data_IF_725078253045
#
_entry.id   IF_725078253045
#
_cell.length_a   1.000
_cell.length_b   1.000
_cell.length_c   1.000
_cell.angle_alpha   90.00
_cell.angle_beta   90.00
_cell.angle_gamma   90.00
#
_symmetry.space_group_name_H-M   'P 1'
#
loop_
_entity.id
_entity.type
_entity.pdbx_description
1 polymer ?
#
# COMPACT_ATOMS: atom_id res chain seq x y z
N UNK A 1 39.90 24.54 -11.64
CA UNK A 1 38.95 24.01 -10.48
C UNK A 1 37.89 24.46 -10.19
N UNK A 2 37.07 23.88 -9.28
CA UNK A 2 36.27 24.56 -9.09
C UNK A 2 35.98 25.48 -7.37
N UNK A 3 36.04 26.74 -7.76
CA UNK A 3 36.42 28.06 -6.53
C UNK A 3 35.26 28.37 -5.93
N UNK A 4 34.13 28.20 -6.27
CA UNK A 4 33.16 28.22 -5.73
C UNK A 4 31.77 27.47 -5.77
N UNK A 5 30.81 28.09 -4.86
CA UNK A 5 29.31 27.16 -4.82
C UNK A 5 29.61 25.47 -4.58
N UNK A 6 30.63 25.38 -3.85
CA UNK A 6 30.82 23.65 -3.76
C UNK A 6 29.41 22.70 -2.86
N UNK A 7 28.44 23.57 -2.16
CA UNK A 7 27.38 22.57 -1.86
C UNK A 7 26.76 22.61 -2.77
N UNK A 8 26.59 23.38 -3.93
CA UNK A 8 25.49 22.97 -5.43
C UNK A 8 26.05 21.51 -6.09
N UNK A 9 27.26 21.64 -6.27
CA UNK A 9 27.69 20.54 -6.45
C UNK A 9 28.18 19.44 -6.07
N UNK A 10 28.26 19.45 -4.39
CA UNK A 10 28.16 18.18 -3.45
C UNK A 10 26.93 18.01 -3.68
N UNK A 11 25.87 18.29 -3.60
CA UNK A 11 24.05 18.37 -3.72
C UNK A 11 23.80 17.42 -5.06
N UNK A 12 24.40 17.95 -5.88
CA UNK A 12 24.18 17.31 -7.03
C UNK A 12 24.90 15.49 -7.30
N UNK A 13 26.59 15.83 -6.68
CA UNK A 13 26.43 14.28 -6.76
C UNK A 13 26.02 13.43 -5.62
N UNK A 14 25.69 13.65 -4.64
CA UNK A 14 24.60 13.23 -3.58
C UNK A 14 23.16 12.56 -4.01
N UNK A 15 22.68 13.50 -5.22
CA UNK A 15 21.62 13.04 -5.97
C UNK A 15 21.79 12.00 -6.84
N UNK A 16 22.46 12.15 -7.81
CA UNK A 16 22.88 11.37 -9.03
C UNK A 16 23.69 9.95 -8.55
N UNK A 17 24.51 9.65 -7.34
CA UNK A 17 24.73 8.67 -6.42
C UNK A 17 23.79 7.99 -5.98
N UNK A 18 22.76 8.55 -5.46
CA UNK A 18 22.17 7.63 -4.69
C UNK A 18 20.50 7.63 -5.24
N UNK A 19 20.67 7.90 -6.61
CA UNK A 19 19.71 7.77 -7.88
C UNK A 19 18.22 8.78 -7.72
N UNK A 20 18.55 9.71 -6.59
CA UNK A 20 16.88 10.27 -5.99
C UNK A 20 16.81 11.27 -7.55
N UNK A 21 15.84 11.92 -7.84
CA UNK A 21 14.94 12.60 -8.82
C UNK A 21 15.67 14.02 -8.78
N UNK A 22 16.07 14.42 -9.37
CA UNK A 22 16.80 16.15 -9.53
C UNK A 22 15.49 16.78 -9.93
N UNK A 23 15.01 16.86 -10.41
CA UNK A 23 13.63 17.95 -10.62
C UNK A 23 11.89 16.81 -10.93
N UNK A 24 10.75 17.40 -10.72
CA UNK A 24 9.52 16.74 -10.56
C UNK A 24 9.21 17.01 -12.25
N UNK A 25 8.79 16.00 -13.10
CA UNK A 25 8.63 15.77 -13.88
C UNK A 25 8.36 14.41 -14.87
N UNK A 26 8.27 14.56 -15.94
CA UNK A 26 7.97 12.94 -16.66
C UNK A 26 8.18 13.28 -18.22
N UNK A 27 9.27 12.27 -18.40
CA UNK A 27 10.13 11.88 -19.50
C UNK A 27 8.71 11.56 -20.29
N UNK A 28 8.95 11.24 -22.08
CA UNK A 28 8.05 10.27 -23.04
C UNK A 28 8.74 10.59 -24.06
N UNK A 29 10.05 8.94 -23.91
CA UNK A 29 10.69 8.64 -24.76
C UNK A 29 9.89 7.77 -26.12
N UNK A 30 10.14 8.03 -27.12
CA UNK A 30 8.92 6.99 -27.99
C UNK A 30 9.90 6.67 -29.16
N UNK A 31 9.49 6.00 -29.98
CA UNK A 31 10.22 6.00 -31.52
C UNK A 31 8.68 5.22 -32.67
N UNK A 32 9.00 6.17 -33.41
CA UNK A 32 7.68 5.82 -34.57
C UNK A 32 7.97 5.74 -35.71
N UNK A 33 7.84 4.92 -36.78
CA UNK A 33 7.89 4.26 -37.71
C UNK A 33 6.61 4.83 -38.85
N UNK A 34 5.49 5.10 -38.81
CA UNK A 34 4.44 5.74 -39.34
C UNK A 34 3.45 6.87 -38.62
N UNK A 35 4.50 6.98 -37.41
CA UNK A 35 3.83 8.07 -37.19
C UNK A 35 2.79 8.06 -35.84
N UNK A 36 2.17 7.23 -35.59
CA UNK A 36 1.02 6.70 -34.99
C UNK A 36 1.26 6.61 -33.65
N UNK A 37 2.33 5.91 -33.16
CA UNK A 37 3.20 6.06 -31.70
C UNK A 37 3.89 7.71 -31.12
N UNK A 38 4.15 8.35 -32.37
CA UNK A 38 4.58 10.01 -32.05
C UNK A 38 2.73 10.50 -31.86
N UNK A 39 2.15 10.61 -32.72
CA UNK A 39 0.47 10.79 -32.23
C UNK A 39 0.06 10.42 -30.83
N UNK A 40 0.23 9.11 -30.48
CA UNK A 40 -0.32 8.81 -29.31
C UNK A 40 0.20 9.29 -27.98
N UNK A 41 2.01 9.43 -28.15
CA UNK A 41 3.19 9.61 -27.04
C UNK A 41 2.94 11.71 -26.96
N UNK A 42 2.40 12.60 -28.10
CA UNK A 42 1.94 14.19 -28.11
C UNK A 42 0.70 13.60 -27.23
N UNK A 43 -0.58 13.31 -27.65
CA UNK A 43 -1.58 13.12 -26.96
C UNK A 43 -1.18 12.86 -25.47
N UNK A 44 -0.73 11.83 -24.78
CA UNK A 44 0.20 11.56 -23.74
C UNK A 44 0.38 13.00 -22.99
N UNK A 45 1.42 13.34 -23.36
CA UNK A 45 2.34 14.80 -23.34
C UNK A 45 1.29 15.65 -22.65
N UNK A 46 0.42 16.14 -23.86
CA UNK A 46 -0.31 16.74 -23.65
C UNK A 46 -1.40 16.86 -22.50
N UNK A 47 -1.60 15.45 -22.10
CA UNK A 47 -2.72 15.34 -21.10
C UNK A 47 -1.73 15.15 -19.81
N UNK A 48 -0.75 15.08 -19.04
CA UNK A 48 0.33 15.10 -18.61
C UNK A 48 0.68 16.53 -17.94
N UNK A 49 0.25 17.63 -18.95
CA UNK A 49 0.78 18.92 -19.24
C UNK A 49 -1.04 19.64 -18.39
N UNK A 50 -1.76 19.23 -18.53
CA UNK A 50 -3.49 19.38 -18.73
C UNK A 50 -3.67 19.05 -16.91
N UNK A 51 -3.10 17.92 -16.53
CA UNK A 51 -3.55 17.57 -15.29
C UNK A 51 -2.29 17.98 -14.01
N UNK A 52 -1.84 18.78 -14.73
CA UNK A 52 -0.72 19.68 -13.81
C UNK A 52 0.83 19.03 -13.43
N UNK A 53 1.29 18.17 -14.39
CA UNK A 53 2.42 17.91 -14.30
C UNK A 53 3.64 19.43 -14.54
N UNK A 54 4.64 19.15 -14.03
CA UNK A 54 5.39 21.04 -13.61
C UNK A 54 6.13 20.98 -14.83
N UNK A 55 6.92 19.91 -15.28
CA UNK A 55 7.34 19.54 -16.68
C UNK A 55 7.68 18.07 -17.82
N UNK A 56 7.10 18.48 -18.74
CA UNK A 56 7.06 16.87 -19.57
C UNK A 56 8.02 17.20 -20.51
N UNK A 57 8.89 16.49 -21.41
CA UNK A 57 10.10 16.47 -22.03
C UNK A 57 9.55 15.16 -22.55
N UNK A 58 9.61 15.95 -24.06
CA UNK A 58 9.49 14.13 -25.37
C UNK A 58 10.49 14.70 -26.12
N UNK A 59 10.55 12.72 -26.35
CA UNK A 59 12.44 12.25 -27.02
C UNK A 59 11.87 11.64 -28.46
N UNK A 60 11.83 11.94 -29.32
CA UNK A 60 12.06 11.36 -30.25
C UNK A 60 13.23 10.21 -30.19
N UNK A 61 13.33 8.99 -30.42
CA UNK A 61 14.84 8.43 -29.94
C UNK A 61 15.07 7.76 -30.78
N UNK A 62 14.65 8.04 -32.24
CA UNK A 62 15.62 8.15 -34.06
C UNK A 62 15.99 9.13 -33.94
N UNK A 63 16.27 10.33 -33.42
CA UNK A 63 15.80 11.87 -34.28
C UNK A 63 16.50 12.90 -32.72
N UNK A 64 16.63 12.50 -31.29
CA UNK A 64 17.30 13.32 -30.91
C UNK A 64 18.24 12.72 -30.19
N UNK A 65 19.17 13.73 -29.55
CA UNK A 65 20.45 12.90 -28.90
C UNK A 65 20.01 11.85 -28.14
N UNK A 66 20.45 11.08 -28.23
CA UNK A 66 20.82 9.89 -26.98
C UNK A 66 20.92 10.36 -25.87
N UNK A 67 21.65 10.68 -25.67
CA UNK A 67 22.70 11.24 -24.53
C UNK A 67 21.75 12.38 -23.70
N UNK A 68 20.97 13.38 -23.91
CA UNK A 68 20.02 13.82 -23.30
C UNK A 68 18.72 13.34 -23.53
N UNK A 69 18.17 12.44 -24.01
CA UNK A 69 17.51 11.39 -23.43
C UNK A 69 17.40 10.72 -22.36
N UNK A 70 18.94 10.57 -22.22
CA UNK A 70 19.40 9.33 -20.78
C UNK A 70 19.43 10.15 -19.70
N UNK A 71 20.05 11.33 -20.11
CA UNK A 71 20.45 12.74 -18.95
C UNK A 71 18.79 13.03 -18.77
N UNK A 72 18.02 13.36 -19.21
CA UNK A 72 16.65 14.03 -18.76
C UNK A 72 15.55 12.59 -18.34
N UNK A 73 15.75 11.32 -18.51
CA UNK A 73 15.31 10.01 -17.85
C UNK A 73 15.94 9.91 -16.38
N UNK A 74 17.45 10.26 -15.70
CA UNK A 74 17.60 10.25 -14.88
C UNK A 74 17.54 11.56 -13.74
N UNK A 75 17.25 12.70 -14.97
CA UNK A 75 16.87 13.64 -14.10
C UNK A 75 15.39 13.98 -13.45
N UNK A 76 14.51 13.32 -14.19
CA UNK A 76 13.23 13.10 -13.67
C UNK A 76 12.53 11.93 -12.94
N UNK A 77 11.42 11.94 -12.41
CA UNK A 77 11.14 10.68 -11.34
C UNK A 77 10.22 9.70 -12.23
N UNK A 78 9.50 9.94 -13.09
CA UNK A 78 8.50 9.04 -14.33
C UNK A 78 9.21 9.01 -15.52
N UNK A 79 9.18 7.57 -16.05
CA UNK A 79 9.67 7.77 -17.67
C UNK A 79 8.43 7.02 -18.46
N UNK A 80 7.82 7.35 -19.67
CA UNK A 80 6.71 6.49 -20.34
C UNK A 80 7.98 5.76 -21.89
N UNK A 81 7.81 4.89 -22.23
CA UNK A 81 8.44 4.20 -23.21
C UNK A 81 7.58 4.02 -24.08
N UNK A 82 7.58 4.35 -25.38
CA UNK A 82 6.20 4.11 -26.60
C UNK A 82 7.14 3.52 -27.82
N UNK A 83 7.00 2.42 -28.08
CA UNK A 83 7.33 1.85 -29.47
C UNK A 83 6.55 0.89 -30.09
N UNK A 84 6.80 0.79 -31.23
CA UNK A 84 6.45 -0.29 -32.05
C UNK A 84 7.04 -1.39 -31.71
N UNK A 85 6.47 -2.40 -32.43
CA UNK A 85 6.76 -3.89 -32.11
C UNK A 85 7.21 -3.89 -33.31
N UNK A 86 8.26 -4.32 -33.51
CA UNK A 86 9.32 -4.61 -34.61
C UNK A 86 9.86 -5.85 -34.69
N UNK A 87 9.85 -6.73 -35.56
CA UNK A 87 11.06 -7.73 -36.16
C UNK A 87 10.38 -9.06 -34.43
N UNK A 88 9.54 -8.62 -34.31
CA UNK A 88 8.91 -8.87 -32.54
C UNK A 88 9.98 -8.80 -31.55
N UNK A 89 10.37 -7.89 -31.60
CA UNK A 89 11.25 -7.31 -30.21
C UNK A 89 10.91 -5.60 -30.54
N UNK A 90 11.51 -5.27 -29.86
CA UNK A 90 11.14 -3.29 -29.80
C UNK A 90 11.83 -2.61 -31.23
N UNK A 91 11.64 -1.35 -31.46
CA UNK A 91 12.40 -0.81 -32.80
C UNK A 91 13.68 -0.57 -31.99
N UNK A 92 14.97 -0.35 -32.82
CA UNK A 92 16.30 -0.75 -32.48
C UNK A 92 16.60 0.66 -31.67
N UNK A 93 16.39 1.80 -31.74
CA UNK A 93 16.42 3.20 -31.01
C UNK A 93 16.17 3.09 -29.74
N UNK A 94 14.88 2.26 -29.40
CA UNK A 94 14.43 2.11 -28.01
C UNK A 94 15.14 1.62 -27.35
N UNK A 95 15.98 0.38 -28.06
CA UNK A 95 16.84 -0.65 -27.34
C UNK A 95 17.80 -0.36 -27.19
N UNK A 96 18.63 0.67 -27.67
CA UNK A 96 19.66 1.24 -27.16
C UNK A 96 19.42 2.63 -26.15
N UNK A 97 18.45 3.09 -25.96
CA UNK A 97 18.08 4.10 -25.35
C UNK A 97 17.83 3.28 -23.90
N UNK A 98 16.99 2.19 -23.92
CA UNK A 98 17.05 1.61 -22.61
C UNK A 98 18.12 0.65 -21.87
N UNK A 99 19.27 -0.15 -22.86
CA UNK A 99 20.80 -0.45 -22.61
C UNK A 99 21.49 0.89 -22.30
N UNK A 100 21.58 2.02 -22.76
CA UNK A 100 21.87 3.12 -21.91
C UNK A 100 21.62 3.33 -20.47
N UNK A 101 20.26 3.01 -19.94
CA UNK A 101 19.65 3.09 -18.69
C UNK A 101 20.48 2.46 -18.29
N UNK A 102 19.78 0.83 -18.57
CA UNK A 102 20.48 -0.32 -17.87
C UNK A 102 21.69 -0.15 -17.31
N UNK A 103 22.57 -0.06 -18.88
CA UNK A 103 24.44 -0.09 -18.09
C UNK A 103 24.86 1.06 -17.07
N UNK A 104 23.74 1.98 -16.76
CA UNK A 104 23.99 3.22 -15.67
C UNK A 104 23.16 2.35 -14.46
N UNK A 105 22.78 1.14 -14.46
CA UNK A 105 21.93 0.74 -13.11
C UNK A 105 20.34 1.75 -12.79
N UNK A 106 20.10 2.39 -14.16
CA UNK A 106 18.63 3.00 -13.67
C UNK A 106 17.87 2.34 -12.95
N UNK A 107 17.39 2.85 -11.93
CA UNK A 107 16.04 2.50 -10.51
C UNK A 107 15.90 3.69 -10.24
N UNK A 108 14.84 3.57 -9.14
CA UNK A 108 14.32 4.48 -8.28
C UNK A 108 13.09 5.04 -9.41
N UNK A 109 12.70 4.55 -10.18
CA UNK A 109 11.61 5.27 -10.93
C UNK A 109 10.26 4.49 -11.43
N UNK A 110 9.20 5.69 -11.27
CA UNK A 110 7.86 5.07 -11.82
C UNK A 110 7.50 5.37 -13.92
N UNK A 111 7.68 3.43 -13.70
CA UNK A 111 7.43 3.29 -16.13
C UNK A 111 6.20 3.34 -16.03
N UNK A 112 5.56 4.38 -17.40
CA UNK A 112 4.99 4.03 -18.31
C UNK A 112 5.22 3.42 -19.35
N UNK A 113 4.29 2.20 -19.66
CA UNK A 113 4.62 1.44 -21.09
C UNK A 113 3.38 1.57 -22.25
N UNK A 114 4.22 2.30 -23.42
CA UNK A 114 2.76 2.36 -24.56
C UNK A 114 3.14 1.18 -25.81
N UNK A 115 2.84 0.10 -26.29
CA UNK A 115 2.92 -0.22 -27.80
C UNK A 115 2.34 -0.50 -28.21
N UNK A 116 2.65 -0.27 -30.00
CA UNK A 116 1.87 -0.36 -31.26
C UNK A 116 2.36 -1.62 -31.83
N UNK A 117 1.58 -2.03 -32.55
CA UNK A 117 1.25 -3.47 -33.57
C UNK A 117 0.05 -3.46 -34.01
N UNK A 118 -0.26 -4.37 -35.43
CA UNK A 118 -0.59 -4.30 -35.79
C UNK A 118 -1.72 -5.90 -35.61
N UNK A 119 -0.92 -6.47 -35.01
CA UNK A 119 -1.49 -7.91 -35.22
C UNK A 119 -1.23 -8.69 -33.39
N UNK A 120 0.37 -8.65 -33.30
CA UNK A 120 0.44 -9.36 -32.37
C UNK A 120 1.56 -8.20 -31.15
N UNK A 121 1.20 -7.28 -30.59
CA UNK A 121 1.93 -6.40 -30.29
C UNK A 121 2.59 -6.98 -29.23
N UNK A 122 4.05 -6.82 -28.61
CA UNK A 122 5.01 -7.56 -27.95
C UNK A 122 6.24 -7.01 -27.13
N UNK A 123 5.88 -5.08 -27.74
CA UNK A 123 7.21 -4.30 -26.93
C UNK A 123 6.94 -3.94 -25.78
N UNK A 124 5.85 -4.12 -24.96
CA UNK A 124 5.41 -3.59 -23.46
C UNK A 124 6.29 -4.79 -22.89
N UNK A 125 5.54 -6.10 -23.17
CA UNK A 125 6.44 -7.17 -22.68
C UNK A 125 7.86 -7.17 -22.83
N UNK A 126 8.79 -7.04 -23.92
CA UNK A 126 9.70 -6.88 -24.11
C UNK A 126 10.77 -6.01 -23.73
N UNK A 127 9.92 -4.44 -23.70
CA UNK A 127 10.72 -3.20 -22.67
C UNK A 127 10.62 -3.62 -21.09
N UNK A 128 9.85 -4.25 -20.65
CA UNK A 128 9.64 -4.66 -19.03
C UNK A 128 10.92 -5.49 -18.90
N UNK A 129 11.02 -6.42 -19.90
CA UNK A 129 11.85 -7.79 -19.60
C UNK A 129 13.37 -6.86 -19.73
N UNK A 130 13.77 -6.39 -20.82
CA UNK A 130 15.11 -5.52 -20.89
C UNK A 130 15.28 -4.63 -19.18
N UNK A 131 14.30 -4.20 -18.38
CA UNK A 131 14.57 -3.19 -17.36
C UNK A 131 14.40 -4.33 -16.02
N UNK A 132 14.22 -6.01 -16.09
CA UNK A 132 13.76 -6.77 -14.75
C UNK A 132 15.29 -6.45 -14.14
N UNK A 133 16.24 -6.40 -14.30
CA UNK A 133 17.45 -5.98 -13.76
C UNK A 133 17.56 -4.47 -13.15
N UNK A 134 16.71 -3.66 -13.17
CA UNK A 134 16.64 -2.22 -12.47
C UNK A 134 15.84 -2.73 -11.19
N UNK A 135 16.27 -1.70 -9.71
CA UNK A 135 15.85 -2.01 -8.36
C UNK A 135 14.58 -1.06 -8.42
N UNK A 136 14.01 -1.10 -7.69
CA UNK A 136 12.47 -0.82 -7.14
C UNK A 136 12.27 0.33 -8.52
N UNK A 137 12.03 0.00 -9.70
CA UNK A 137 11.19 0.24 -10.52
C UNK A 137 9.33 0.03 -10.36
N UNK A 138 8.67 1.09 -10.52
CA UNK A 138 7.50 1.06 -10.26
C UNK A 138 6.45 1.18 -11.69
N UNK A 139 5.86 -0.12 -12.16
CA UNK A 139 5.22 0.65 -13.21
C UNK A 139 3.68 0.82 -13.08
N UNK A 140 3.42 1.37 -14.06
CA UNK A 140 1.87 1.94 -13.98
C UNK A 140 0.87 0.39 -13.99
N UNK A 141 -0.17 0.77 -14.01
CA UNK A 141 -1.07 -0.53 -13.78
C UNK A 141 -1.47 -0.67 -15.30
N UNK A 142 -2.13 0.70 -16.00
CA UNK A 142 -2.17 0.61 -17.46
C UNK A 142 -1.12 0.45 -18.39
N UNK A 143 -1.14 -0.07 -19.21
CA UNK A 143 -0.25 -0.55 -20.36
C UNK A 143 -0.97 -0.16 -21.68
N UNK A 144 -0.42 0.74 -22.18
CA UNK A 144 -1.38 1.24 -23.71
C UNK A 144 -1.39 0.21 -24.65
N UNK A 145 -1.93 0.02 -25.61
CA UNK A 145 -1.77 -1.07 -27.00
C UNK A 145 -3.01 -0.28 -27.86
N UNK A 146 -1.69 -0.04 -29.00
CA UNK A 146 -2.07 0.34 -29.99
C UNK A 146 -2.36 -0.27 -31.27
N UNK A 147 -3.19 -0.68 -32.05
CA UNK A 147 -3.47 -1.20 -32.67
C UNK A 147 -3.38 -0.65 -34.32
N UNK A 148 -2.10 -0.15 -34.73
CA UNK A 148 -1.65 0.45 -35.87
C UNK A 148 -2.01 2.28 -35.80
N UNK A 149 -3.19 2.58 -35.34
CA UNK A 149 -2.90 3.88 -35.33
C UNK A 149 -4.39 4.16 -33.56
N UNK A 150 -4.34 4.92 -33.15
CA UNK A 150 -5.13 5.30 -31.99
C UNK A 150 -6.59 5.16 -32.65
N UNK A 151 -7.23 4.69 -31.28
CA UNK A 151 -8.97 4.27 -31.44
C UNK A 151 -9.45 5.19 -29.87
N UNK A 152 -10.97 5.06 -29.67
CA UNK A 152 -11.02 5.28 -28.00
C UNK A 152 -10.56 4.77 -26.94
N UNK A 153 -10.69 3.33 -27.32
CA UNK A 153 -9.83 2.23 -25.99
C UNK A 153 -8.39 3.08 -26.13
N UNK A 154 -7.96 3.07 -26.94
CA UNK A 154 -5.71 3.25 -26.48
C UNK A 154 -6.15 4.88 -26.30
N UNK A 155 -7.14 5.79 -26.59
CA UNK A 155 -7.66 7.31 -26.13
C UNK A 155 -7.56 7.23 -24.22
N UNK A 156 -8.65 6.47 -23.81
CA UNK A 156 -8.97 6.14 -22.71
C UNK A 156 -7.91 5.64 -22.07
N UNK A 157 -7.09 4.48 -22.57
CA UNK A 157 -5.68 3.85 -21.89
C UNK A 157 -4.67 5.18 -21.60
N UNK A 158 -4.66 5.85 -22.48
CA UNK A 158 -3.79 6.89 -22.07
C UNK A 158 -4.59 7.91 -21.53
N UNK A 159 -5.80 8.28 -21.16
CA UNK A 159 -5.87 9.02 -20.21
C UNK A 159 -6.02 8.42 -18.45
N UNK A 160 -6.14 6.92 -18.96
CA UNK A 160 -6.10 6.47 -17.38
C UNK A 160 -4.41 6.14 -17.28
N UNK A 161 -3.37 5.77 -17.66
CA UNK A 161 -2.07 6.49 -17.43
C UNK A 161 -1.60 7.65 -17.07
N UNK A 162 -2.34 8.40 -17.79
CA UNK A 162 -2.16 10.15 -17.37
C UNK A 162 -2.41 10.32 -16.19
N UNK A 163 -3.46 9.74 -15.52
CA UNK A 163 -3.67 9.87 -14.62
C UNK A 163 -3.05 9.28 -12.86
N UNK A 164 -2.59 7.94 -13.64
CA UNK A 164 -1.66 7.27 -12.90
C UNK A 164 -0.72 8.03 -12.65
N UNK A 165 0.18 8.39 -13.43
CA UNK A 165 0.77 9.34 -13.46
C UNK A 165 1.16 10.53 -12.57
N UNK A 166 0.00 11.28 -12.94
CA UNK A 166 -0.09 12.45 -12.37
C UNK A 166 -1.06 12.68 -11.05
N UNK A 167 -1.30 11.51 -9.93
CA UNK A 167 -1.77 10.84 -9.58
C UNK A 167 -1.61 11.80 -8.01
N UNK A 168 -0.17 12.30 -7.36
CA UNK A 168 0.52 13.15 -6.70
C UNK A 168 0.05 14.90 -7.07
N UNK A 169 0.36 14.67 -8.54
CA UNK A 169 -0.25 16.44 -8.95
C UNK A 169 -1.78 16.48 -8.55
N UNK A 170 -2.42 15.73 -9.17
CA UNK A 170 -4.05 16.34 -9.16
C UNK A 170 -4.39 16.14 -7.39
N UNK A 171 -3.78 15.06 -6.57
CA UNK A 171 -4.09 15.62 -5.16
C UNK A 171 -3.80 16.34 -4.73
N UNK A 172 -2.65 17.68 -4.68
CA UNK A 172 -2.71 18.45 -4.44
C UNK A 172 -2.89 19.90 -4.66
N UNK A 173 -4.16 19.51 -5.77
CA UNK A 173 -4.17 21.03 -6.70
C UNK A 173 -5.64 21.00 -5.66
N UNK A 174 -6.46 22.27 -5.51
CA UNK A 174 -7.40 22.15 -4.61
C UNK A 174 -8.85 22.07 -5.92
N UNK A 175 -8.47 21.82 -6.97
CA UNK A 175 -9.43 21.76 -7.96
C UNK A 175 -9.76 20.62 -8.04
N UNK A 176 -9.03 19.81 -8.32
CA UNK A 176 -9.23 18.06 -8.79
C UNK A 176 -9.02 17.08 -7.48
N UNK A 177 -8.49 17.44 -6.18
CA UNK A 177 -7.82 17.01 -5.15
C UNK A 177 -9.33 16.17 -4.84
N UNK A 178 -9.28 14.70 -4.32
CA UNK A 178 -10.62 14.34 -4.14
C UNK A 178 -10.41 14.29 -2.44
N UNK A 179 -11.23 15.73 -1.63
CA UNK A 179 -10.91 16.09 -0.50
C UNK A 179 -11.74 15.20 0.53
N UNK A 180 -12.65 14.39 0.23
CA UNK A 180 -12.99 13.27 0.74
C UNK A 180 -12.65 11.75 0.75
N UNK A 181 -11.55 11.33 0.17
CA UNK A 181 -11.04 10.24 0.43
C UNK A 181 -10.46 9.42 1.50
N UNK A 182 -11.27 9.15 2.41
CA UNK A 182 -11.21 8.69 4.00
C UNK A 182 -10.35 7.37 3.58
N UNK A 183 -9.09 6.71 2.36
CA UNK A 183 -7.97 5.92 2.81
C UNK A 183 -7.22 6.99 3.31
N UNK A 184 -6.93 8.09 3.64
CA UNK A 184 -6.17 8.74 3.74
C UNK A 184 -5.79 8.57 5.58
N UNK A 185 -6.79 7.86 6.24
CA UNK A 185 -7.02 7.42 7.58
C UNK A 185 -6.28 5.89 7.91
N UNK A 186 -6.28 5.53 6.50
CA UNK A 186 -5.16 4.37 6.80
C UNK A 186 -3.48 4.41 6.68
N UNK A 187 -3.24 5.30 6.59
CA UNK A 187 -2.14 6.56 6.47
C UNK A 187 -1.38 6.58 8.21
N UNK A 188 -2.69 6.78 8.80
CA UNK A 188 -2.36 6.96 10.28
C UNK A 188 -1.21 5.60 10.97
N UNK A 189 -0.53 5.62 11.01
CA UNK A 189 0.65 4.71 12.28
C UNK A 189 -0.01 3.74 13.34
N UNK A 190 -0.55 2.89 13.21
CA UNK A 190 -1.54 1.78 14.47
C UNK A 190 -0.71 0.58 14.54
N UNK A 191 0.36 -0.03 15.35
CA UNK A 191 0.75 -1.21 15.68
C UNK A 191 -0.75 -2.14 16.13
N UNK A 192 -0.82 -3.01 15.91
CA UNK A 192 -1.72 -3.95 16.00
C UNK A 192 -1.33 -5.12 17.78
N UNK A 193 -2.26 -4.97 18.59
CA UNK A 193 -2.15 -5.75 19.64
C UNK A 193 -3.57 -6.43 20.29
N UNK A 194 -3.11 -7.16 21.04
CA UNK A 194 -3.92 -8.19 22.08
C UNK A 194 -4.27 -7.30 23.29
N UNK A 195 -5.50 -6.68 23.67
CA UNK A 195 -5.81 -6.40 24.54
C UNK A 195 -6.49 -7.80 25.39
N UNK A 196 -6.12 -7.92 26.44
CA UNK A 196 -6.31 -8.90 27.36
C UNK A 196 -7.27 -7.92 28.35
N UNK A 197 -8.50 -9.21 28.83
CA UNK A 197 -9.62 -8.90 30.21
C UNK A 197 -9.89 -9.72 30.27
N UNK A 198 -10.50 -9.95 31.68
CA UNK A 198 -11.20 -10.86 32.61
C UNK A 198 -11.87 -10.48 33.66
N UNK A 199 -13.26 -11.14 33.43
CA UNK A 199 -14.24 -10.31 34.59
C UNK A 199 -14.20 -11.48 35.54
N UNK A 200 -12.99 -12.22 36.22
CA UNK A 200 -12.94 -13.00 37.13
C UNK A 200 -13.36 -14.40 36.86
N UNK A 201 -14.31 -14.51 36.21
CA UNK A 201 -15.05 -16.12 35.13
C UNK A 201 -13.82 -16.30 34.37
N UNK A 202 -14.04 -15.77 33.76
CA UNK A 202 -13.90 -16.10 32.03
C UNK A 202 -12.67 -15.06 31.68
N UNK A 203 -10.83 -15.51 31.16
CA UNK A 203 -10.50 -14.64 30.54
C UNK A 203 -10.24 -14.44 29.04
N UNK A 204 -10.57 -13.50 28.51
CA UNK A 204 -11.06 -13.05 27.19
C UNK A 204 -9.83 -11.91 26.58
N UNK A 205 -9.75 -11.68 25.46
CA UNK A 205 -9.15 -10.88 24.72
C UNK A 205 -9.51 -10.40 23.19
N UNK A 206 -9.16 -9.33 22.59
CA UNK A 206 -9.29 -9.05 21.37
C UNK A 206 -8.65 -8.05 20.73
N UNK A 207 -8.52 -8.11 19.44
CA UNK A 207 -7.41 -7.49 17.91
C UNK A 207 -7.74 -6.00 18.65
N UNK A 208 -7.31 -4.92 18.93
CA UNK A 208 -6.88 -3.67 18.99
C UNK A 208 -6.17 -2.68 17.52
N UNK A 209 -6.36 -1.70 17.32
CA UNK A 209 -5.17 -1.29 17.28
C UNK A 209 -4.92 0.27 16.93
N UNK A 210 -5.88 1.20 18.04
CA UNK A 210 -6.05 2.09 17.82
C UNK A 210 -5.37 2.09 19.99
N UNK A 211 -4.16 2.26 19.71
CA UNK A 211 -3.26 2.14 21.40
C UNK A 211 -2.21 3.10 21.20
N UNK A 212 -1.92 4.28 22.10
CA UNK A 212 -1.33 5.33 21.89
C UNK A 212 -0.90 5.43 23.46
N UNK A 213 0.36 5.89 23.62
CA UNK A 213 1.42 6.85 24.92
C UNK A 213 0.34 7.76 25.10
N UNK A 214 0.20 8.55 25.79
CA UNK A 214 -0.24 9.96 25.83
C UNK A 214 0.53 10.94 26.70
N UNK A 215 0.86 10.15 27.64
CA UNK A 215 1.92 11.23 28.24
C UNK A 215 3.46 10.25 29.16
N UNK A 216 4.22 10.90 29.20
CA UNK A 216 5.31 10.25 29.97
C UNK A 216 5.42 10.27 31.11
N UNK A 217 5.31 11.44 31.38
CA UNK A 217 5.17 12.06 33.28
C UNK A 217 3.96 12.08 33.93
N UNK A 218 2.95 11.50 34.37
CA UNK A 218 3.13 10.20 34.83
C UNK A 218 3.06 9.36 33.21
N UNK A 219 3.45 8.24 33.53
CA UNK A 219 3.03 7.54 32.20
C UNK A 219 1.73 6.89 32.01
N UNK A 220 1.13 7.14 30.87
CA UNK A 220 -0.42 7.06 30.29
C UNK A 220 -0.39 6.31 29.15
N UNK A 221 -1.13 5.29 28.73
CA UNK A 221 -1.79 4.93 28.06
C UNK A 221 -3.30 5.07 27.22
N UNK A 222 -3.72 5.27 26.38
CA UNK A 222 -4.87 5.26 25.55
C UNK A 222 -5.03 4.01 24.70
N UNK A 223 -6.41 3.68 25.13
CA UNK A 223 -6.98 2.32 24.36
C UNK A 223 -8.20 2.83 24.11
N UNK A 224 -8.33 2.61 22.81
CA UNK A 224 -9.85 3.02 22.28
C UNK A 224 -10.62 1.49 21.90
N UNK A 225 -11.88 1.43 22.16
CA UNK A 225 -12.26 0.03 22.15
C UNK A 225 -13.84 0.34 21.40
N UNK A 226 -14.28 -0.71 20.99
CA UNK A 226 -15.68 -0.62 19.69
C UNK A 226 -16.71 -0.81 21.41
N UNK A 227 -17.91 -0.17 21.75
CA UNK A 227 -18.56 -0.54 22.70
C UNK A 227 -19.40 -1.79 22.70
N UNK A 228 -19.23 -2.28 21.25
CA UNK A 228 -19.98 -3.85 20.79
C UNK A 228 -19.11 -4.86 21.34
N UNK A 229 -17.78 -4.75 21.71
CA UNK A 229 -17.12 -6.13 22.04
C UNK A 229 -17.36 -6.16 23.57
N UNK A 230 -17.22 -7.49 24.00
CA UNK A 230 -16.90 -7.76 25.08
C UNK A 230 -15.84 -7.14 25.77
N UNK A 231 -14.69 -7.38 25.35
CA UNK A 231 -14.02 -6.92 26.29
C UNK A 231 -14.31 -5.15 27.16
N UNK A 232 -14.75 -4.67 25.91
CA UNK A 232 -15.05 -3.39 26.17
C UNK A 232 -15.88 -3.03 27.76
N UNK A 233 -17.36 -3.81 28.12
CA UNK A 233 -17.79 -4.45 28.88
C UNK A 233 -16.81 -4.64 29.82
N UNK A 234 -16.22 -5.91 29.68
CA UNK A 234 -15.59 -6.12 31.27
C UNK A 234 -14.12 -5.44 31.66
N UNK A 235 -13.31 -4.63 30.51
CA UNK A 235 -12.72 -3.35 30.97
C UNK A 235 -13.08 -2.41 31.77
N UNK A 236 -14.75 -1.94 31.47
CA UNK A 236 -15.41 -0.89 32.11
C UNK A 236 -15.56 -1.17 33.38
N UNK A 237 -16.25 -2.62 33.59
CA UNK A 237 -16.20 -2.97 35.06
C UNK A 237 -15.37 -3.24 35.93
N UNK A 238 -14.23 -3.90 35.50
CA UNK A 238 -12.86 -4.20 36.33
C UNK A 238 -12.19 -3.22 36.23
N UNK A 239 -11.93 -2.15 35.68
CA UNK A 239 -10.68 -1.25 35.25
C UNK A 239 -9.73 -1.33 35.16
N UNK A 240 -9.42 -3.04 35.07
CA UNK A 240 -7.74 -3.44 34.34
C UNK A 240 -8.07 -4.15 32.84
N UNK A 241 -6.57 -3.63 32.34
CA UNK A 241 -5.91 -4.83 31.15
C UNK A 241 -4.58 -5.16 30.99
N UNK A 242 -4.30 -5.58 30.16
CA UNK A 242 -3.09 -6.10 29.57
C UNK A 242 -2.99 -5.58 28.28
N UNK A 243 -2.18 -4.52 27.50
CA UNK A 243 -1.80 -4.49 26.06
C UNK A 243 -0.98 -5.73 25.77
N UNK A 244 -1.22 -6.50 25.01
CA UNK A 244 0.06 -7.10 24.04
C UNK A 244 0.38 -7.15 22.79
N UNK A 245 1.35 -6.27 22.87
CA UNK A 245 2.22 -5.36 21.06
C UNK A 245 2.91 -6.81 20.37
N UNK A 246 1.75 -7.10 19.37
CA UNK A 246 1.63 -8.39 18.37
C UNK A 246 3.22 -7.91 17.25
N UNK A 247 4.01 -8.96 17.20
CA UNK A 247 5.23 -8.61 16.43
C UNK A 247 4.89 -9.40 15.42
N UNK A 248 5.40 -8.87 14.14
CA UNK A 248 5.86 -9.26 12.47
C UNK A 248 5.93 -10.83 12.84
N UNK A 249 5.78 -11.94 13.75
CA UNK A 249 5.86 -13.49 13.51
C UNK A 249 4.46 -13.90 13.68
N UNK A 250 3.26 -13.32 14.66
CA UNK A 250 1.98 -13.59 14.68
C UNK A 250 1.39 -13.76 13.29
N UNK A 251 0.86 -15.02 13.04
CA UNK A 251 0.14 -15.90 12.18
C UNK A 251 -1.26 -15.34 12.29
N UNK A 252 -2.27 -15.14 10.59
CA UNK A 252 -3.05 -14.80 10.97
C UNK A 252 -4.24 -15.81 12.07
N UNK A 253 -4.17 -16.82 11.91
CA UNK A 253 -4.76 -17.38 13.68
C UNK A 253 -4.85 -16.79 14.63
N UNK A 254 -3.89 -15.73 15.08
CA UNK A 254 -4.21 -14.82 16.37
C UNK A 254 -5.43 -14.09 16.00
N UNK A 255 -5.35 -13.48 14.64
CA UNK A 255 -6.47 -12.46 14.24
C UNK A 255 -7.70 -13.27 14.59
N UNK A 256 -7.70 -14.30 13.84
CA UNK A 256 -8.90 -15.25 13.96
C UNK A 256 -9.47 -15.00 14.66
N UNK A 257 -8.37 -15.84 16.06
CA UNK A 257 -9.13 -16.21 17.49
C UNK A 257 -9.86 -14.88 18.36
N UNK A 258 -8.81 -13.89 18.15
CA UNK A 258 -8.76 -12.71 19.01
C UNK A 258 -9.65 -11.31 18.53
N UNK A 259 -9.40 -11.50 17.24
CA UNK A 259 -10.39 -10.58 15.78
C UNK A 259 -11.95 -10.85 15.78
N UNK A 260 -12.18 -12.10 14.98
CA UNK A 260 -13.21 -12.31 14.42
C UNK A 260 -14.21 -13.44 15.38
N UNK A 261 -13.45 -13.83 16.40
CA UNK A 261 -14.81 -14.66 17.79
C UNK A 261 -14.85 -13.44 18.70
N UNK A 262 -16.27 -13.98 19.08
CA UNK A 262 -16.77 -12.85 20.26
C UNK A 262 -16.94 -13.40 21.70
N UNK A 263 -15.76 -12.95 22.75
CA UNK A 263 -15.45 -13.75 24.05
C UNK A 263 -17.04 -13.91 24.54
N UNK A 264 -17.64 -14.14 24.11
CA UNK A 264 -19.34 -14.08 24.65
C UNK A 264 -19.84 -15.49 24.82
N UNK A 265 -19.16 -15.97 23.25
CA UNK A 265 -19.60 -17.18 22.88
C UNK A 265 -18.36 -18.75 22.71
N UNK A 266 -16.70 -18.09 22.71
CA UNK A 266 -15.80 -18.54 22.18
C UNK A 266 -14.37 -18.57 23.25
N UNK A 267 -14.29 -19.83 23.80
CA UNK A 267 -13.21 -19.57 24.23
C UNK A 267 -11.68 -19.25 23.99
N UNK A 268 -11.03 -17.95 24.10
CA UNK A 268 -10.08 -17.37 22.68
C UNK A 268 -8.87 -17.89 23.41
N UNK A 269 -8.72 -18.34 24.71
CA UNK A 269 -7.11 -18.93 25.55
C UNK A 269 -7.58 -20.32 25.57
N UNK A 270 -8.23 -21.39 24.90
CA UNK A 270 -8.48 -22.60 24.96
C UNK A 270 -6.94 -22.82 24.04
N UNK A 271 -6.54 -23.53 24.85
CA UNK A 271 -5.11 -24.39 24.29
C UNK A 271 -3.71 -23.75 24.45
N UNK A 272 -4.26 -22.26 24.89
CA UNK A 272 -3.33 -21.48 24.92
C UNK A 272 -2.63 -21.57 26.44
N UNK A 273 -0.89 -21.09 25.99
CA UNK A 273 -0.27 -21.41 27.15
C UNK A 273 -0.38 -20.97 28.39
N UNK A 274 -0.82 -20.55 30.27
CA UNK A 274 -1.25 -19.83 31.10
C UNK A 274 0.01 -18.90 31.31
N UNK A 275 0.14 -17.61 31.23
CA UNK A 275 0.97 -16.81 31.88
C UNK A 275 -0.16 -15.40 32.43
N UNK A 276 0.17 -15.11 33.75
CA UNK A 276 -0.20 -13.94 34.07
C UNK A 276 0.90 -12.81 34.46
N UNK A 277 0.35 -11.80 34.54
CA UNK A 277 0.97 -10.39 34.85
C UNK A 277 0.25 -10.21 36.29
N UNK A 278 0.66 -8.83 36.98
CA UNK A 278 0.45 -9.11 38.56
C UNK A 278 -0.62 -8.63 38.95
N UNK A 279 -1.21 -8.06 37.63
CA UNK A 279 -3.12 -7.53 37.82
C UNK A 279 -3.80 -9.07 37.95
N UNK A 280 -3.31 -9.65 37.72
CA UNK A 280 -3.93 -11.42 37.44
C UNK A 280 -4.74 -11.54 36.21
N UNK A 281 -4.43 -11.01 34.90
CA UNK A 281 -4.94 -10.99 33.91
C UNK A 281 -3.67 -11.82 32.92
N UNK A 282 -4.43 -13.14 32.03
CA UNK A 282 -3.25 -13.66 30.64
C UNK A 282 -2.60 -12.31 30.18
N UNK A 283 -1.58 -12.89 29.56
CA UNK A 283 -0.95 -12.14 28.41
C UNK A 283 -0.80 -13.62 27.89
N UNK A 284 -0.65 -13.13 26.14
CA UNK A 284 0.41 -14.38 25.43
C UNK A 284 1.66 -14.43 25.32
N UNK A 285 1.71 -15.80 25.35
CA UNK A 285 2.89 -16.61 25.57
C UNK A 285 3.96 -16.27 24.36
N UNK A 286 3.63 -15.95 22.92
CA UNK A 286 4.10 -16.15 21.94
C UNK A 286 3.51 -14.84 21.16
N UNK A 287 4.06 -14.51 20.17
CA UNK A 287 4.03 -13.63 18.74
C UNK A 287 4.29 -12.35 19.09
N UNK A 288 4.33 -11.92 20.42
CA UNK A 288 4.50 -10.37 20.85
C UNK A 288 6.12 -10.04 20.94
N UNK A 289 6.50 -8.54 21.13
CA UNK A 289 7.17 -8.59 21.66
C UNK A 289 7.54 -7.60 22.91
N UNK A 290 6.46 -6.95 23.30
CA UNK A 290 6.11 -6.46 24.55
C UNK A 290 4.51 -6.13 25.14
N UNK A 291 4.57 -6.75 26.40
CA UNK A 291 3.10 -6.52 27.21
C UNK A 291 3.22 -5.34 28.03
N UNK A 292 2.17 -4.70 28.40
CA UNK A 292 2.01 -3.48 29.47
C UNK A 292 0.78 -4.22 30.21
N UNK A 293 0.85 -3.74 31.28
CA UNK A 293 -0.57 -4.04 32.62
C UNK A 293 -0.72 -2.39 32.22
N UNK A 294 -2.21 -2.62 32.68
CA UNK A 294 -2.71 -1.28 32.56
C UNK A 294 -4.06 -1.27 33.77
N UNK A 295 -3.99 -0.31 34.82
CA UNK A 295 -5.49 0.45 35.37
C UNK A 295 -5.93 1.35 34.99
N UNK A 296 -7.29 1.80 34.43
CA UNK A 296 -8.17 2.66 34.22
C UNK A 296 -8.42 3.73 35.00
N UNK A 297 -7.92 4.70 34.85
CA UNK A 297 -7.80 6.19 35.41
C UNK A 297 -9.21 6.80 35.21
N UNK A 298 -8.83 6.85 33.77
CA UNK A 298 -10.34 7.52 33.11
C UNK A 298 -11.23 6.96 31.38
N UNK A 299 -12.18 7.39 31.41
CA UNK A 299 -12.83 6.85 30.50
C UNK A 299 -13.20 8.30 29.52
N UNK A 300 -13.12 8.45 28.64
CA UNK A 300 -13.84 9.18 27.32
C UNK A 300 -14.52 8.40 26.50
N UNK A 301 -16.08 8.78 26.24
CA UNK A 301 -17.57 8.43 25.51
C UNK A 301 -16.79 9.03 24.08
N UNK A 302 -16.80 8.31 22.69
CA UNK A 302 -17.03 8.84 22.04
C UNK A 302 -17.71 7.91 20.19
N UNK A 303 -19.21 7.98 21.45
CA UNK A 303 -20.58 7.86 20.86
C UNK A 303 -20.51 5.88 20.23
N UNK A 304 -19.36 5.61 19.28
CA UNK A 304 -19.11 3.87 19.09
C UNK A 304 -18.28 3.49 19.91
N UNK A 305 -17.62 3.78 20.32
CA UNK A 305 -15.96 3.60 20.80
C UNK A 305 -16.04 4.40 22.36
N UNK A 306 -15.32 3.23 23.44
CA UNK A 306 -15.23 3.85 24.26
C UNK A 306 -13.18 4.33 24.54
N UNK A 307 -12.76 5.26 25.04
CA UNK A 307 -11.67 5.57 24.93
C UNK A 307 -10.93 5.13 26.71
N UNK A 308 -10.27 4.71 27.36
CA UNK A 308 -9.79 4.23 28.60
C UNK A 308 -8.85 5.16 28.15
N UNK A 309 -7.82 5.62 29.30
CA UNK A 309 -6.80 6.37 29.85
C UNK A 309 -6.15 5.70 30.98
N UNK A 310 -4.71 5.17 30.83
CA UNK A 310 -4.86 4.02 31.60
C UNK A 310 -3.51 4.53 32.56
N UNK A 311 -2.99 4.41 33.21
CA UNK A 311 -1.83 3.94 34.23
C UNK A 311 -1.22 2.65 33.76
N UNK A 312 0.08 3.11 33.44
CA UNK A 312 1.17 1.58 33.10
C UNK A 312 1.38 0.87 34.70
N UNK A 313 1.18 -0.06 35.10
CA UNK A 313 1.29 -0.46 36.64
C UNK A 313 2.32 -1.56 36.20
N UNK A 314 2.51 -2.16 35.08
CA UNK A 314 4.16 -3.66 34.62
C UNK A 314 3.84 -3.05 33.53
N UNK A 315 5.29 -3.38 33.05
CA UNK A 315 5.73 -3.32 31.35
C UNK A 315 7.29 -4.43 31.17
N UNK A 316 6.71 -5.60 30.15
CA UNK A 316 7.75 -6.27 30.03
C UNK A 316 7.68 -6.09 28.83
N UNK A 317 9.74 -6.30 28.06
CA UNK A 317 10.07 -6.54 26.87
C UNK A 317 10.48 -7.70 26.09
N UNK A 318 9.88 -8.71 25.71
CA UNK A 318 10.24 -9.77 25.19
C UNK A 318 10.81 -10.41 24.23
N UNK A 319 10.80 -9.52 23.11
CA UNK A 319 11.50 -9.67 22.29
C UNK A 319 11.80 -8.65 21.28
N UNK A 320 13.12 -8.28 20.54
CA UNK A 320 13.44 -7.48 19.71
C UNK A 320 13.06 -7.32 18.17
N UNK A 321 11.81 -8.64 18.13
CA UNK A 321 11.16 -8.67 17.09
C UNK A 321 10.12 -7.42 16.71
N UNK A 322 10.39 -6.90 15.25
CA UNK A 322 9.53 -5.31 14.49
C UNK A 322 7.73 -5.46 14.94
N UNK A 323 7.45 -4.78 15.70
CA UNK A 323 6.15 -4.64 15.78
C UNK A 323 5.48 -5.31 14.73
N UNK A 324 4.10 -5.36 14.83
CA UNK A 324 3.13 -5.90 13.63
C UNK A 324 2.14 -4.54 13.42
N UNK A 325 2.70 -3.90 12.89
CA UNK A 325 1.85 -2.49 12.16
C UNK A 325 0.42 -3.16 11.20
N UNK A 326 -0.67 -2.07 11.18
CA UNK A 326 -1.45 -2.50 10.55
C UNK A 326 -0.98 -2.53 9.08
N UNK A 327 -0.19 -1.87 8.87
CA UNK A 327 0.07 -1.67 6.99
C UNK A 327 0.92 -3.22 6.66
N UNK A 328 1.30 -3.46 7.66
CA UNK A 328 2.30 -4.79 7.44
C UNK A 328 1.62 -6.15 7.73
N UNK A 329 0.41 -5.84 8.49
CA UNK A 329 -0.86 -7.12 8.74
C UNK A 329 -1.41 -7.08 7.13
N UNK A 330 -1.76 -5.80 6.54
CA UNK A 330 -3.08 -5.81 5.27
C UNK A 330 -1.55 -6.11 4.34
N UNK A 331 -0.63 -6.34 4.70
CA UNK A 331 0.43 -6.46 2.93
C UNK A 331 0.62 -8.09 3.15
N UNK A 332 0.99 -8.44 4.25
CA UNK A 332 1.64 -9.67 4.64
C UNK A 332 1.31 -10.94 5.09
N UNK A 333 0.04 -10.66 6.02
CA UNK A 333 -0.62 -11.20 7.29
C UNK A 333 -1.83 -11.94 6.74
N UNK A 334 -2.55 -10.78 6.34
CA UNK A 334 -4.01 -11.14 5.90
C UNK A 334 -4.10 -11.99 4.55
N UNK A 335 -4.45 -12.80 4.21
CA UNK A 335 -4.65 -13.38 3.48
C UNK A 335 -5.43 -12.97 2.12
N UNK A 336 -4.42 -12.93 0.96
CA UNK A 336 -5.03 -12.22 -0.56
C UNK A 336 -6.42 -13.20 -1.14
N UNK A 337 -7.05 -12.87 -1.13
CA UNK A 337 -8.55 -13.33 -1.67
C UNK A 337 -7.78 -14.53 -3.51
N UNK A 338 -7.69 -15.42 -3.30
CA UNK A 338 -7.16 -16.46 -4.57
C UNK A 338 -8.77 -16.02 -5.24
N UNK A 339 -8.67 -14.83 -6.60
CA UNK A 339 -9.77 -14.39 -7.50
C UNK A 339 -9.77 -15.25 -8.45
N UNK A 340 -8.68 -16.14 -8.76
CA UNK A 340 -8.70 -16.25 -10.05
C UNK A 340 -9.23 -17.53 -10.69
N UNK A 341 -10.14 -17.34 -11.80
CA UNK A 341 -11.11 -18.64 -12.27
C UNK A 341 -11.74 -18.78 -11.20
N UNK A 342 -12.43 -18.08 -10.10
CA UNK A 342 -13.58 -17.92 -9.50
C UNK A 342 -14.78 -16.94 -10.02
N UNK A 343 -16.02 -17.49 -10.18
CA UNK A 343 -16.99 -16.64 -9.92
C UNK A 343 -17.89 -16.64 -8.92
N UNK A 344 -18.05 -15.28 -8.54
CA UNK A 344 -18.93 -14.94 -7.10
C UNK A 344 -19.03 -13.54 -6.59
N UNK A 345 -18.89 -13.72 -4.90
CA UNK A 345 -18.61 -12.87 -4.52
C UNK A 345 -17.54 -12.56 -3.00
N UNK A 346 -16.49 -11.98 -3.03
CA UNK A 346 -15.41 -12.20 -2.08
C UNK A 346 -15.83 -11.01 -1.01
N UNK A 347 -15.48 -11.51 0.25
CA UNK A 347 -15.62 -10.70 1.63
C UNK A 347 -14.60 -9.70 1.95
N UNK A 348 -14.59 -8.79 1.89
CA UNK A 348 -14.05 -7.68 1.79
C UNK A 348 -12.91 -7.55 3.45
N UNK A 349 -13.57 -8.09 4.59
CA UNK A 349 -13.03 -8.04 5.68
C UNK A 349 -12.17 -9.29 5.53
N UNK A 350 -12.55 -10.77 5.20
CA UNK A 350 -11.26 -11.62 6.04
C UNK A 350 -10.97 -12.57 4.54
N UNK A 351 -11.56 -12.41 2.93
CA UNK A 351 -11.09 -12.81 1.70
C UNK A 351 -11.61 -14.19 1.88
N UNK A 352 -12.87 -14.48 2.28
CA UNK A 352 -13.87 -15.91 1.88
C UNK A 352 -14.50 -15.60 0.35
N UNK A 353 -14.51 -16.74 -0.04
CA UNK A 353 -15.20 -16.68 -1.45
C UNK A 353 -16.45 -16.89 -1.54
N UNK A 354 -17.85 -16.61 -1.82
CA UNK A 354 -19.06 -17.00 -1.54
C UNK A 354 -19.01 -17.21 -3.38
N UNK A 355 -19.02 -18.59 -3.43
CA UNK A 355 -19.65 -18.71 -5.61
C UNK A 355 -21.06 -18.93 -5.40
N UNK A 356 -21.53 -18.32 -6.40
CA UNK A 356 -22.83 -17.88 -6.82
C UNK A 356 -23.20 -16.98 -7.54
N UNK A 357 -24.45 -17.13 -8.43
CA UNK A 357 -24.80 -15.93 -9.05
C UNK A 357 -25.27 -14.47 -8.81
N UNK A 358 -25.89 -14.70 -7.76
CA UNK A 358 -26.29 -13.72 -6.72
C UNK A 358 -25.67 -13.85 -5.42
N UNK A 359 -25.23 -13.40 -4.23
CA UNK A 359 -24.99 -12.68 -3.36
C UNK A 359 -26.73 -13.14 -2.88
N UNK A 360 -26.78 -13.62 -1.36
CA UNK A 360 -28.28 -13.72 -0.86
C UNK A 360 -28.04 -12.32 0.64
N UNK A 361 -29.05 -12.22 0.70
CA UNK A 361 -29.01 -10.66 1.03
C UNK A 361 -29.24 -10.95 3.13
N UNK A 362 -29.13 -12.03 2.85
CA UNK A 362 -28.97 -12.81 4.78
C UNK A 362 -27.71 -13.38 5.02
N UNK A 363 -26.78 -13.54 3.86
CA UNK A 363 -25.58 -13.92 3.92
C UNK A 363 -24.83 -13.52 4.94
N UNK A 364 -24.49 -14.34 6.31
CA UNK A 364 -23.17 -13.67 6.97
C UNK A 364 -21.77 -14.54 7.13
N UNK A 365 -20.91 -13.94 6.52
CA UNK A 365 -19.56 -14.81 6.19
C UNK A 365 -19.50 -15.62 7.27
N UNK A 366 -19.35 -16.55 6.89
CA UNK A 366 -18.33 -18.02 7.99
C UNK A 366 -17.41 -17.70 8.64
N UNK A 367 -16.68 -16.83 8.37
CA UNK A 367 -15.53 -16.63 8.67
C UNK A 367 -15.37 -15.64 9.58
N UNK A 368 -15.67 -14.16 9.26
CA UNK A 368 -15.64 -13.15 10.56
C UNK A 368 -16.87 -12.76 10.10
N UNK A 369 -18.36 -13.29 10.33
CA UNK A 369 -20.14 -13.09 10.53
C UNK A 369 -19.99 -11.75 10.27
N UNK A 370 -19.52 -10.98 9.69
CA UNK A 370 -19.95 -10.15 8.22
C UNK A 370 -21.20 -10.13 7.52
N UNK A 371 -22.24 -9.15 7.07
CA UNK A 371 -23.24 -9.62 6.28
C UNK A 371 -22.65 -9.48 4.81
N UNK A 372 -23.77 -9.36 4.02
CA UNK A 372 -23.99 -8.96 2.69
C UNK A 372 -23.08 -7.81 2.31
N UNK A 373 -23.34 -6.81 3.18
CA UNK A 373 -22.78 -5.20 2.58
C UNK A 373 -20.71 -5.40 2.52
N UNK A 374 -21.04 -6.22 3.05
CA UNK A 374 -18.92 -6.28 3.37
C UNK A 374 -18.45 -7.70 2.00
N UNK A 375 -19.57 -7.90 1.20
CA UNK A 375 -19.15 -8.64 0.12
C UNK A 375 -18.94 -7.36 -1.26
N UNK A 376 -18.39 -7.96 -1.92
CA UNK A 376 -18.11 -7.66 -3.39
C UNK A 376 -17.84 -8.45 -4.48
N UNK A 377 -18.57 -8.19 -5.86
CA UNK A 377 -18.27 -9.09 -6.84
C UNK A 377 -17.00 -9.50 -7.56
N UNK A 378 -16.74 -10.59 -7.70
CA UNK A 378 -15.18 -11.31 -8.17
C UNK A 378 -16.05 -12.17 -9.57
N UNK A 379 -15.08 -11.35 -10.81
CA UNK A 379 -15.23 -11.93 -12.29
C UNK A 379 -16.36 -12.18 -12.80
#
# INVERSE_FOLDING_TARGET
MLTENLGYYLNLYDIWSSYRVESDGIVVAYTSVYGHTKAAAELLAQKLTDKGCPEVIVHDLARCDMAKAVEDAFRYGKLVLATTTYNADVFPFMKEFIHHLTERNFQNRTIGLMENGSWAPLAAKTMRKMLEGSKNLTFTDTTVKILSALNDDSKAQIESMANELCKDYLARQDETANKNNLDALFNIGYGLYVVTSSDGSKDNGLIVNTVSQVTNTPNRIAVTINKQNYSHHVIKQTGVMNVCCLDTSAPFSVFQTFGFQSGRTADKFAGVEELRSDNGLRFLPRYINSFMSLKVESYVDLDTHGMFICSVTEARVISDRETMTYTYYQNNVKPKPETEGKHGFVCKVCGWIYEGDTLPDDIVCPLCKHGAADFEPIG
#
